data_IF_122064346292
#
_entry.id   IF_122064346292
#
_cell.length_a   1.000
_cell.length_b   1.000
_cell.length_c   1.000
_cell.angle_alpha   90.00
_cell.angle_beta   90.00
_cell.angle_gamma   90.00
#
_symmetry.space_group_name_H-M   'P 1'
#
loop_
_entity.id
_entity.type
_entity.pdbx_description
1 polymer ?
#
# COMPACT_ATOMS: atom_id res chain seq x y z
N UNK A 1 -4.64 6.09 3.89
CA UNK A 1 -3.87 6.95 4.61
C UNK A 1 -4.95 7.84 5.52
N UNK A 2 -5.19 7.73 7.12
CA UNK A 2 -6.03 8.68 7.39
C UNK A 2 -5.17 9.63 8.32
N UNK A 3 -6.38 10.68 8.72
CA UNK A 3 -5.64 11.57 9.31
C UNK A 3 -5.90 11.36 11.04
N UNK A 4 -4.69 11.32 11.86
CA UNK A 4 -4.75 11.54 13.71
C UNK A 4 -4.32 12.67 13.94
N UNK A 5 -5.66 12.66 15.40
CA UNK A 5 -5.40 14.02 16.03
C UNK A 5 -5.10 13.80 16.90
N UNK A 6 -4.23 15.06 17.28
CA UNK A 6 -3.76 14.68 19.28
C UNK A 6 -4.11 16.06 19.75
N UNK A 7 -4.58 16.77 20.96
CA UNK A 7 -4.24 17.62 21.34
C UNK A 7 -3.57 17.89 22.27
N UNK A 8 -2.00 19.08 21.45
CA UNK A 8 -1.06 18.92 22.21
C UNK A 8 -1.14 20.45 22.31
N UNK A 9 -0.47 20.86 23.62
CA UNK A 9 0.50 21.96 24.55
C UNK A 9 1.32 23.06 23.16
N UNK A 10 0.40 23.83 22.43
CA UNK A 10 1.44 25.07 21.66
C UNK A 10 2.32 26.14 22.61
N UNK A 11 3.32 26.04 22.75
CA UNK A 11 4.38 26.92 23.15
C UNK A 11 4.31 28.18 22.96
N UNK A 12 3.70 28.26 21.42
CA UNK A 12 3.28 30.01 21.27
C UNK A 12 2.46 30.83 21.49
N UNK A 13 1.44 29.87 21.91
CA UNK A 13 0.00 30.27 22.58
C UNK A 13 0.15 30.23 24.23
N UNK A 14 0.48 29.24 24.25
CA UNK A 14 0.43 28.71 25.81
C UNK A 14 -1.30 27.91 26.16
N UNK A 15 -1.90 27.40 24.99
CA UNK A 15 -3.06 26.60 24.28
C UNK A 15 -3.03 25.35 24.31
N UNK A 16 -4.01 24.62 24.91
CA UNK A 16 -4.15 23.40 23.75
C UNK A 16 -4.68 23.13 22.58
N UNK A 17 -3.93 23.05 21.47
CA UNK A 17 -4.31 23.07 20.09
C UNK A 17 -3.94 21.31 19.42
N UNK A 18 -5.48 21.66 18.18
CA UNK A 18 -5.50 20.08 17.77
C UNK A 18 -3.73 20.25 17.05
N UNK A 19 -2.78 19.23 17.12
CA UNK A 19 -2.10 18.78 16.24
C UNK A 19 -2.21 17.17 15.41
N UNK A 20 -2.07 17.90 14.02
CA UNK A 20 -2.44 16.69 13.14
C UNK A 20 -1.60 16.00 12.58
N UNK A 21 -1.38 14.58 12.29
CA UNK A 21 -0.36 13.44 11.33
C UNK A 21 -1.19 12.83 10.20
N UNK A 22 -0.50 12.50 8.99
CA UNK A 22 -1.13 11.15 8.23
C UNK A 22 -0.44 10.45 8.69
N UNK A 23 -1.41 9.32 9.03
CA UNK A 23 -0.86 8.14 9.45
C UNK A 23 -1.24 6.85 8.11
N UNK A 24 -0.47 5.98 8.04
CA UNK A 24 -1.23 4.12 7.49
C UNK A 24 -1.09 3.84 8.41
N UNK A 25 -2.40 2.80 8.51
CA UNK A 25 -2.66 1.18 9.58
C UNK A 25 -2.09 0.24 8.34
N UNK A 26 -1.38 -0.80 8.76
CA UNK A 26 -1.04 -2.11 8.24
C UNK A 26 -1.38 -3.45 8.80
N UNK A 27 -1.20 -4.27 8.13
CA UNK A 27 -1.58 -5.71 9.23
C UNK A 27 -0.34 -6.53 9.26
N UNK A 28 0.73 -7.17 10.33
CA UNK A 28 1.61 -7.70 9.49
C UNK A 28 1.19 -8.94 9.15
N UNK A 29 2.23 -9.99 8.93
CA UNK A 29 2.15 -11.27 8.39
C UNK A 29 1.37 -12.20 9.83
N UNK A 30 1.73 -12.06 11.13
CA UNK A 30 0.62 -12.52 12.13
C UNK A 30 -0.70 -11.97 12.36
N UNK A 31 -0.60 -10.89 11.84
CA UNK A 31 -2.47 -10.04 12.24
C UNK A 31 -2.74 -9.23 12.36
N UNK A 32 -1.39 -8.17 13.76
CA UNK A 32 -0.84 -7.47 14.20
C UNK A 32 -1.37 -5.84 13.70
N UNK A 33 -2.18 -5.05 14.24
CA UNK A 33 -2.34 -3.60 13.56
C UNK A 33 -1.07 -3.11 13.64
N UNK A 34 -0.39 -2.34 12.78
CA UNK A 34 0.68 -1.61 13.47
C UNK A 34 0.43 -0.07 12.69
N UNK A 35 0.67 1.02 12.84
CA UNK A 35 0.70 2.46 11.85
C UNK A 35 2.02 3.10 11.92
N UNK A 36 1.89 3.28 10.95
CA UNK A 36 3.16 4.45 10.09
C UNK A 36 2.54 6.16 10.15
N UNK A 37 3.55 6.34 10.74
CA UNK A 37 3.68 7.87 10.31
C UNK A 37 4.25 8.40 8.91
N UNK A 38 3.42 8.97 8.32
CA UNK A 38 3.43 9.06 6.99
C UNK A 38 4.30 11.11 7.21
N UNK A 39 3.42 11.76 7.37
CA UNK A 39 3.31 13.12 7.84
C UNK A 39 3.15 13.25 9.00
N UNK A 40 4.33 14.29 9.77
CA UNK A 40 3.93 15.00 10.39
C UNK A 40 3.28 16.65 10.22
N UNK A 41 1.80 16.42 9.99
CA UNK A 41 1.67 18.44 9.49
C UNK A 41 1.64 19.64 10.62
N UNK A 42 1.77 19.17 12.10
CA UNK A 42 1.89 19.92 12.96
C UNK A 42 0.46 20.71 13.66
N UNK A 43 0.42 22.01 14.22
CA UNK A 43 -0.47 22.44 14.67
C UNK A 43 -1.10 23.63 13.20
N UNK A 44 -2.29 23.27 12.67
CA UNK A 44 -2.93 23.70 11.40
C UNK A 44 -4.17 24.33 11.76
N UNK A 45 -4.03 25.66 12.11
CA UNK A 45 -5.34 26.32 12.73
C UNK A 45 -6.34 26.71 11.64
N UNK A 46 -5.74 26.63 10.19
CA UNK A 46 -6.65 27.01 9.17
C UNK A 46 -7.32 26.18 8.26
N UNK A 47 -7.58 24.51 9.13
CA UNK A 47 -7.96 24.02 9.03
C UNK A 47 -9.26 23.09 10.09
N UNK A 48 -10.50 22.70 9.57
CA UNK A 48 -10.89 22.15 10.37
C UNK A 48 -10.36 20.46 9.93
N UNK A 49 -11.26 19.47 11.57
CA UNK A 49 -10.57 18.28 10.93
C UNK A 49 -11.93 17.82 10.01
N UNK A 50 -12.44 17.75 9.72
CA UNK A 50 -13.17 17.81 8.25
C UNK A 50 -12.50 17.66 7.07
N UNK A 51 -12.18 18.69 6.94
CA UNK A 51 -11.25 19.46 5.87
C UNK A 51 -9.65 18.54 5.86
N UNK A 52 -9.02 18.29 6.82
CA UNK A 52 -8.05 17.44 7.00
C UNK A 52 -8.28 15.84 6.50
N UNK A 53 -9.80 15.50 6.75
CA UNK A 53 -10.28 13.91 6.52
C UNK A 53 -10.51 13.91 5.38
N UNK A 54 -10.92 15.13 4.03
CA UNK A 54 -11.04 15.35 2.59
C UNK A 54 -9.60 14.99 2.29
N UNK A 55 -8.70 15.78 2.49
CA UNK A 55 -7.76 15.82 2.22
C UNK A 55 -6.80 14.62 2.51
N UNK A 56 -7.13 14.04 3.68
CA UNK A 56 -6.23 13.12 3.17
C UNK A 56 -6.91 11.50 2.79
N UNK A 57 -8.12 11.55 2.67
CA UNK A 57 -8.74 11.07 1.22
C UNK A 57 -8.20 10.87 0.15
N UNK A 58 -7.77 12.84 -0.05
CA UNK A 58 -7.66 12.55 -1.76
C UNK A 58 -5.99 12.20 -2.35
N UNK A 59 -5.13 12.16 -0.96
CA UNK A 59 -3.87 12.10 -0.57
C UNK A 59 -3.49 10.24 -0.82
N UNK A 60 -5.06 9.33 -0.23
CA UNK A 60 -5.26 7.94 -0.80
C UNK A 60 -4.97 7.27 -1.77
N UNK A 61 -6.57 8.73 -2.83
CA UNK A 61 -6.81 8.32 -3.82
C UNK A 61 -5.83 8.21 -4.49
N UNK A 62 -4.42 9.69 -4.86
CA UNK A 62 -3.23 9.88 -5.57
C UNK A 62 -1.83 8.76 -5.05
N UNK A 63 -2.25 8.43 -4.04
CA UNK A 63 -1.21 6.92 -3.69
C UNK A 63 -1.63 6.25 -4.26
N UNK A 64 -2.66 5.51 -4.31
CA UNK A 64 -3.17 4.11 -5.22
C UNK A 64 -3.15 4.62 -6.96
N UNK A 65 -3.50 5.23 -7.01
CA UNK A 65 -3.42 5.84 -8.85
C UNK A 65 -2.07 6.05 -9.29
N UNK A 66 -0.82 6.40 -8.02
CA UNK A 66 0.54 6.71 -8.56
C UNK A 66 0.81 5.48 -10.02
N UNK A 67 0.97 4.30 -9.41
CA UNK A 67 1.53 3.52 -10.29
C UNK A 67 0.22 3.17 -11.80
N UNK A 68 -0.68 3.79 -12.03
CA UNK A 68 -1.98 3.41 -13.08
C UNK A 68 -1.88 4.85 -13.99
N UNK A 69 -1.10 4.67 -15.15
CA UNK A 69 -1.05 5.81 -15.49
C UNK A 69 -2.39 6.14 -16.17
N UNK A 70 -3.35 7.61 -15.97
CA UNK A 70 -3.92 7.96 -16.06
C UNK A 70 -4.15 9.06 -17.34
N UNK A 71 -4.70 8.41 -18.06
CA UNK A 71 -5.34 9.27 -19.52
C UNK A 71 -6.16 10.38 -18.73
N UNK A 72 -6.71 10.24 -17.92
CA UNK A 72 -7.76 11.47 -17.22
C UNK A 72 -6.77 12.07 -16.26
N UNK A 73 -6.66 13.37 -16.05
CA UNK A 73 -6.16 13.69 -14.88
C UNK A 73 -7.46 13.86 -14.10
N UNK A 74 -7.87 12.81 -13.15
CA UNK A 74 -8.87 12.84 -12.29
C UNK A 74 -9.16 14.37 -11.54
N UNK A 75 -9.57 14.79 -11.54
CA UNK A 75 -9.88 16.33 -10.54
C UNK A 75 -10.54 15.64 -9.23
N UNK A 76 -9.64 15.52 -8.46
CA UNK A 76 -10.13 15.35 -7.01
C UNK A 76 -11.35 15.90 -6.67
N UNK A 77 -12.18 15.41 -7.09
CA UNK A 77 -13.18 16.07 -6.59
C UNK A 77 -14.01 15.93 -5.67
N UNK A 78 -14.69 17.49 -5.36
CA UNK A 78 -15.00 18.05 -3.83
C UNK A 78 -13.60 19.05 -2.80
N UNK A 79 -12.66 19.05 -3.68
CA UNK A 79 -11.69 19.87 -2.53
C UNK A 79 -11.84 21.47 -3.11
N UNK A 80 -12.01 21.91 -2.32
CA UNK A 80 -11.73 23.55 -2.36
C UNK A 80 -10.48 23.81 -3.22
N UNK A 81 -9.91 24.79 -3.53
CA UNK A 81 -9.01 25.18 -4.37
C UNK A 81 -8.06 25.53 -2.75
N UNK A 82 -8.08 26.19 -1.85
CA UNK A 82 -7.44 25.47 -0.62
C UNK A 82 -6.60 24.33 -0.57
N UNK A 83 -7.74 23.63 -0.47
CA UNK A 83 -7.89 22.20 0.51
C UNK A 83 -6.74 21.17 -0.84
N UNK A 84 -7.10 21.50 -2.03
CA UNK A 84 -6.33 20.94 -3.25
C UNK A 84 -4.77 21.42 -3.22
N UNK A 85 -4.07 23.11 -2.79
CA UNK A 85 -3.09 23.65 -2.42
C UNK A 85 -2.45 22.83 -1.30
N UNK A 86 -3.44 22.55 -0.38
CA UNK A 86 -2.66 21.61 0.94
C UNK A 86 -2.48 20.21 0.42
N UNK A 87 -3.19 19.93 -0.21
CA UNK A 87 -3.12 18.23 -0.90
C UNK A 87 -1.68 18.11 -1.63
N UNK A 88 -1.29 19.16 -2.34
CA UNK A 88 -0.25 19.22 -3.35
C UNK A 88 1.26 19.41 -2.46
N UNK A 89 0.70 20.51 -1.47
CA UNK A 89 2.09 20.58 -0.17
C UNK A 89 2.43 19.52 0.64
N UNK A 90 1.14 18.84 0.81
CA UNK A 90 1.56 17.70 1.95
C UNK A 90 2.44 16.28 1.23
N UNK A 91 1.86 16.13 0.59
CA UNK A 91 2.39 14.84 -0.92
C UNK A 91 3.86 15.29 -1.24
N UNK A 92 3.84 17.04 -1.61
CA UNK A 92 5.49 17.06 -2.11
C UNK A 92 6.12 16.82 -0.52
N UNK A 93 6.26 17.04 0.78
CA UNK A 93 6.63 17.02 2.11
C UNK A 93 6.77 15.50 2.25
N UNK A 94 5.31 14.81 1.74
CA UNK A 94 5.81 13.24 2.06
C UNK A 94 6.38 12.87 1.51
N UNK A 95 6.59 13.17 -0.32
CA UNK A 95 7.62 12.23 -1.25
C UNK A 95 9.84 13.04 -0.63
N UNK A 96 9.27 14.03 -0.24
CA UNK A 96 10.76 15.09 0.27
C UNK A 96 11.13 14.00 1.62
N UNK A 97 10.19 13.98 2.77
CA UNK A 97 10.27 13.60 4.03
C UNK A 97 10.65 11.92 3.97
N UNK A 98 10.21 11.44 2.58
CA UNK A 98 10.51 9.91 2.31
C UNK A 98 9.36 9.04 3.02
N UNK A 99 8.11 9.82 3.64
CA UNK A 99 7.01 9.13 3.69
C UNK A 99 6.35 8.00 3.42
N UNK A 100 6.32 7.77 1.72
CA UNK A 100 6.02 7.11 0.47
C UNK A 100 7.19 5.92 0.96
N UNK A 101 8.11 5.91 0.43
CA UNK A 101 9.26 5.36 0.56
C UNK A 101 9.02 4.36 1.68
N UNK A 102 9.07 4.98 2.66
CA UNK A 102 9.29 4.35 4.04
C UNK A 102 7.77 3.25 4.37
N UNK A 103 6.11 3.41 3.56
CA UNK A 103 5.41 3.17 3.99
C UNK A 103 5.38 1.54 2.52
N UNK A 104 6.13 1.71 1.41
CA UNK A 104 6.31 0.67 0.47
C UNK A 104 7.20 -0.21 1.02
N UNK A 105 8.72 0.15 2.10
CA UNK A 105 9.52 -0.39 2.44
C UNK A 105 8.91 -1.93 3.37
N UNK A 106 8.24 -0.83 4.38
CA UNK A 106 7.74 -1.84 5.16
C UNK A 106 6.79 -3.02 4.99
N UNK A 107 5.85 -2.24 4.10
CA UNK A 107 4.87 -3.68 3.30
C UNK A 107 5.07 -4.62 2.60
N UNK A 108 6.60 -4.27 2.04
CA UNK A 108 7.45 -4.83 1.23
C UNK A 108 8.03 -5.75 2.27
N UNK A 109 8.57 -5.22 3.64
CA UNK A 109 9.53 -5.93 4.72
C UNK A 109 8.18 -6.71 5.34
N UNK A 110 6.74 -6.47 5.49
CA UNK A 110 6.05 -7.64 5.68
C UNK A 110 5.93 -8.70 4.67
N UNK A 111 5.65 -8.45 3.24
CA UNK A 111 5.65 -9.41 2.72
C UNK A 111 6.76 -11.07 2.45
N UNK A 112 7.95 -10.18 2.62
CA UNK A 112 9.19 -10.87 2.44
C UNK A 112 9.32 -11.70 3.92
N UNK A 113 8.32 -11.80 4.81
CA UNK A 113 8.37 -12.56 6.19
C UNK A 113 7.65 -14.06 5.82
N UNK A 114 7.46 -13.94 4.60
CA UNK A 114 6.38 -15.34 4.38
C UNK A 114 7.35 -15.66 3.47
N UNK A 115 7.85 -16.96 4.23
CA UNK A 115 9.21 -17.88 3.50
C UNK A 115 8.27 -18.95 1.78
N UNK A 116 6.85 -18.61 2.22
CA UNK A 116 6.05 -19.57 1.27
C UNK A 116 5.16 -18.57 0.30
N UNK A 117 5.65 -17.23 -0.03
CA UNK A 117 4.57 -15.79 -0.47
C UNK A 117 5.40 -16.19 -2.07
N UNK A 118 4.37 -16.36 -3.13
CA UNK A 118 4.79 -16.43 -4.35
C UNK A 118 4.01 -15.18 -4.58
N UNK A 119 5.46 -14.41 -5.33
CA UNK A 119 5.21 -12.90 -5.42
C UNK A 119 4.52 -13.16 -7.31
N UNK A 120 3.14 -13.17 -7.58
CA UNK A 120 2.29 -13.30 -8.93
C UNK A 120 2.40 -12.35 -9.75
N UNK A 121 3.19 -11.06 -9.14
CA UNK A 121 3.62 -9.78 -9.80
C UNK A 121 5.23 -10.18 -10.86
N UNK A 122 5.90 -10.98 -10.05
CA UNK A 122 7.31 -11.09 -10.74
C UNK A 122 7.04 -12.77 -11.48
N UNK A 123 5.95 -13.66 -11.36
CA UNK A 123 6.06 -14.70 -12.08
C UNK A 123 5.66 -13.81 -13.99
N UNK A 124 7.03 -14.93 -14.32
CA UNK A 124 6.79 -14.87 -15.81
C UNK A 124 6.02 -15.96 -16.19
N UNK A 125 4.88 -16.00 -16.62
CA UNK A 125 3.80 -16.93 -17.72
C UNK A 125 4.34 -17.07 -18.70
N UNK A 126 5.56 -17.20 -19.48
CA UNK A 126 5.80 -17.50 -20.63
C UNK A 126 5.82 -18.74 -20.89
N UNK A 127 6.46 -19.78 -19.79
CA UNK A 127 6.11 -21.28 -19.98
C UNK A 127 4.93 -22.42 -18.64
N UNK A 128 4.63 -21.52 -18.47
CA UNK A 128 3.61 -22.09 -17.81
C UNK A 128 2.69 -23.31 -17.65
N UNK A 129 1.88 -23.08 -19.06
CA UNK A 129 1.47 -23.88 -19.48
C UNK A 129 1.68 -25.00 -20.02
N UNK A 130 2.72 -25.65 -20.22
CA UNK A 130 3.23 -26.49 -20.76
C UNK A 130 3.60 -27.16 -19.53
N UNK A 131 4.70 -27.19 -18.70
CA UNK A 131 4.90 -27.85 -17.57
C UNK A 131 3.99 -28.26 -16.56
N UNK A 132 3.05 -27.10 -16.14
CA UNK A 132 1.93 -27.77 -15.25
C UNK A 132 1.66 -29.41 -16.12
N UNK A 133 0.84 -29.13 -17.19
CA UNK A 133 0.62 -30.64 -18.13
C UNK A 133 1.31 -31.90 -17.94
N UNK A 134 2.64 -31.61 -18.36
CA UNK A 134 3.52 -32.51 -18.32
C UNK A 134 3.85 -33.01 -16.73
N UNK A 135 3.97 -32.02 -15.96
CA UNK A 135 4.09 -32.56 -14.84
C UNK A 135 3.42 -32.59 -14.24
N UNK A 136 2.01 -32.42 -14.10
CA UNK A 136 0.85 -33.28 -13.81
C UNK A 136 0.41 -35.09 -14.43
N UNK A 137 0.91 -35.15 -15.78
CA UNK A 137 0.77 -36.33 -16.55
C UNK A 137 2.05 -37.59 -15.87
N UNK A 138 2.95 -36.73 -15.58
CA UNK A 138 4.29 -37.31 -14.80
C UNK A 138 4.24 -37.85 -13.58
N UNK A 139 3.46 -36.87 -12.91
CA UNK A 139 3.26 -37.01 -11.19
C UNK A 139 2.05 -38.66 -11.18
N UNK A 140 1.15 -38.56 -12.40
CA UNK A 140 -0.18 -38.86 -12.50
C UNK A 140 0.37 -40.92 -13.17
N UNK A 141 1.15 -40.74 -13.75
CA UNK A 141 1.71 -41.96 -14.26
C UNK A 141 2.89 -42.53 -12.93
N UNK A 142 3.75 -41.47 -12.58
CA UNK A 142 4.31 -42.29 -11.07
C UNK A 142 3.35 -42.85 -10.40
N UNK A 143 2.37 -42.12 -9.76
CA UNK A 143 1.28 -42.67 -8.79
C UNK A 143 0.80 -44.08 -9.06
N UNK A 144 0.36 -43.83 -10.19
CA UNK A 144 -0.68 -45.23 -10.43
C UNK A 144 0.87 -46.30 -11.59
N UNK A 145 2.05 -46.11 -10.83
CA UNK A 145 2.89 -47.57 -11.43
C UNK A 145 2.72 -47.54 -13.01
N UNK A 146 2.36 -46.84 -13.88
CA UNK A 146 1.80 -47.23 -15.46
C UNK A 146 3.20 -47.68 -15.88
N UNK A 147 4.04 -46.81 -15.41
CA UNK A 147 5.74 -47.44 -16.51
C UNK A 147 6.31 -48.41 -16.63
N UNK A 148 5.67 -49.47 -15.74
CA UNK A 148 6.02 -50.83 -15.60
C UNK A 148 5.01 -51.54 -16.36
N UNK A 149 3.33 -50.79 -16.77
CA UNK A 149 2.21 -51.70 -17.35
C UNK A 149 2.88 -51.06 -18.72
N UNK A 150 3.32 -49.65 -19.30
CA UNK A 150 3.68 -49.08 -20.55
C UNK A 150 5.01 -50.26 -21.47
N UNK A 151 5.85 -50.62 -20.73
CA UNK A 151 6.95 -51.11 -20.96
C UNK A 151 6.69 -52.42 -21.53
N UNK A 152 6.00 -53.22 -20.76
CA UNK A 152 5.54 -54.58 -20.92
C UNK A 152 4.53 -55.08 -22.29
N UNK A 153 3.92 -53.77 -22.58
CA UNK A 153 3.11 -53.69 -23.55
C UNK A 153 2.82 -53.26 -24.79
N UNK A 154 3.74 -52.37 -25.09
CA UNK A 154 4.96 -51.66 -26.09
C UNK A 154 5.98 -52.65 -26.28
#
# INVERSE_FOLDING_TARGET
MHPNVQTRFTPATGDMAPYYRIKESYRDVQGHVHSLILLNIGFEPSLTAVQVRKIAYALTKRFKTRSTPSLFKEHLDGLTPVEQAKADEWWSRMEKEGGIDRFNKEEQMSLRKYENYIDLETANYTDARDVDAEWLCKQTIDKLQLEGFLRKNG
#
